data_IF_454964621740
#
_entry.id   IF_454964621740
#
_cell.length_a   1.000
_cell.length_b   1.000
_cell.length_c   1.000
_cell.angle_alpha   90.00
_cell.angle_beta   90.00
_cell.angle_gamma   90.00
#
_symmetry.space_group_name_H-M   'P 1'
#
loop_
_entity.id
_entity.type
_entity.pdbx_description
1 polymer ?
#
# COMPACT_ATOMS: atom_id res chain seq x y z
N UNK A 1 2.80 29.48 3.17
CA UNK A 1 3.20 28.91 4.38
C UNK A 1 1.79 28.79 5.23
N UNK A 2 1.21 29.08 5.75
CA UNK A 2 0.43 29.02 6.81
C UNK A 2 -0.95 27.47 6.56
N UNK A 3 -0.73 28.34 5.22
CA UNK A 3 -1.68 27.57 4.18
C UNK A 3 -1.90 25.54 4.36
N UNK A 4 -0.68 25.78 3.92
CA UNK A 4 0.15 24.18 3.70
C UNK A 4 -0.08 23.56 4.87
N UNK A 5 0.33 24.40 5.94
CA UNK A 5 0.29 23.66 7.42
C UNK A 5 -0.81 22.94 7.86
N UNK A 6 -1.56 23.99 7.39
CA UNK A 6 -3.15 23.85 8.02
C UNK A 6 -3.87 22.44 7.03
N UNK A 7 -3.30 22.20 5.69
CA UNK A 7 -3.68 21.40 5.08
C UNK A 7 -2.96 20.26 5.48
N UNK A 8 -1.70 20.01 5.79
CA UNK A 8 -1.02 18.76 6.54
C UNK A 8 -1.98 18.32 7.83
N UNK A 9 -2.09 19.51 8.24
CA UNK A 9 -2.53 19.16 9.61
C UNK A 9 -3.73 18.61 9.91
N UNK A 10 -4.48 19.21 9.01
CA UNK A 10 -6.42 18.50 8.48
C UNK A 10 -5.99 16.98 8.10
N UNK A 11 -5.15 16.53 7.38
CA UNK A 11 -5.29 15.56 6.55
C UNK A 11 -4.26 14.34 7.51
N UNK A 12 -3.20 14.67 8.71
CA UNK A 12 -3.26 13.94 9.24
C UNK A 12 -3.72 13.60 10.82
N UNK A 13 -4.58 14.91 10.78
CA UNK A 13 -5.62 14.75 12.44
C UNK A 13 -6.92 13.63 11.91
N UNK A 14 -7.11 13.87 10.49
CA UNK A 14 -8.36 13.21 10.03
C UNK A 14 -7.87 11.47 9.87
N UNK A 15 -6.65 11.53 9.14
CA UNK A 15 -5.89 9.83 9.12
C UNK A 15 -5.47 9.38 10.43
N UNK A 16 -5.61 10.02 11.74
CA UNK A 16 -5.08 9.64 13.13
C UNK A 16 -6.62 8.98 13.77
N UNK A 17 -7.80 9.63 12.84
CA UNK A 17 -8.74 8.79 13.52
C UNK A 17 -9.13 7.42 12.70
N UNK A 18 -9.36 7.61 11.62
CA UNK A 18 -9.54 6.07 10.85
C UNK A 18 -8.42 5.18 11.39
N UNK A 19 -7.44 5.27 11.45
CA UNK A 19 -6.32 4.68 11.78
C UNK A 19 -6.83 3.87 12.82
N UNK A 20 -6.85 4.32 14.22
CA UNK A 20 -7.42 3.89 15.35
C UNK A 20 -8.78 3.18 15.14
N UNK A 21 -9.67 3.46 14.81
CA UNK A 21 -10.89 2.51 13.88
C UNK A 21 -10.13 1.36 13.29
N UNK A 22 -9.55 1.54 12.52
CA UNK A 22 -9.02 0.14 11.51
C UNK A 22 -8.56 -0.88 12.77
N UNK A 23 -7.29 -0.04 13.66
CA UNK A 23 -6.72 -1.13 14.64
C UNK A 23 -7.47 -1.60 15.92
N UNK A 24 -8.66 -1.07 16.23
CA UNK A 24 -10.03 -1.68 17.05
C UNK A 24 -10.92 -2.73 16.46
N UNK A 25 -11.06 -2.60 15.45
CA UNK A 25 -12.06 -3.38 14.43
C UNK A 25 -10.74 -4.74 14.00
N UNK A 26 -9.68 -5.04 13.68
CA UNK A 26 -8.83 -6.17 13.94
C UNK A 26 -8.29 -6.56 15.16
N UNK A 27 -8.20 -5.49 16.08
CA UNK A 27 -8.70 -6.30 17.53
C UNK A 27 -9.87 -7.18 17.81
N UNK A 28 -11.26 -6.71 17.24
CA UNK A 28 -12.16 -7.54 17.21
C UNK A 28 -11.96 -8.59 16.80
N UNK A 29 -11.63 -8.70 15.14
CA UNK A 29 -12.06 -9.65 14.43
C UNK A 29 -10.38 -11.13 14.58
N UNK A 30 -9.58 -10.41 14.81
CA UNK A 30 -8.20 -11.04 14.98
C UNK A 30 -8.78 -13.03 16.22
N UNK A 31 -8.96 -12.00 17.58
CA UNK A 31 -9.45 -12.98 18.57
C UNK A 31 -10.69 -14.08 17.80
N UNK A 32 -11.44 -13.12 17.42
CA UNK A 32 -12.94 -13.89 16.86
C UNK A 32 -13.17 -14.89 15.88
N UNK A 33 -11.78 -14.69 14.86
CA UNK A 33 -11.46 -15.77 13.92
C UNK A 33 -10.85 -16.61 14.26
N UNK A 34 -9.51 -16.46 15.10
CA UNK A 34 -8.83 -17.51 15.38
C UNK A 34 -9.26 -18.43 16.90
N UNK A 35 -10.48 -17.69 17.55
CA UNK A 35 -11.33 -18.58 18.53
C UNK A 35 -12.03 -19.46 17.54
N UNK A 36 -13.19 -18.99 16.79
CA UNK A 36 -14.01 -20.25 15.55
C UNK A 36 -12.45 -21.06 15.25
N UNK A 37 -12.01 -20.65 14.86
CA UNK A 37 -10.66 -21.97 14.28
C UNK A 37 -10.32 -23.04 15.63
N UNK A 38 -9.63 -22.29 16.50
CA UNK A 38 -10.07 -22.91 17.73
C UNK A 38 -10.70 -24.19 18.11
N UNK A 39 -11.87 -23.68 17.99
CA UNK A 39 -13.11 -24.78 18.25
C UNK A 39 -13.53 -25.61 17.14
N UNK A 40 -13.37 -24.99 15.87
CA UNK A 40 -13.70 -25.74 15.06
C UNK A 40 -12.25 -27.04 14.71
N UNK A 41 -11.02 -26.87 14.60
CA UNK A 41 -9.94 -27.95 14.48
C UNK A 41 -9.17 -28.22 15.49
N UNK A 42 -9.32 -27.44 16.96
CA UNK A 42 -8.35 -28.09 17.68
C UNK A 42 -6.87 -27.62 17.48
N UNK A 43 -6.75 -27.01 16.67
CA UNK A 43 -5.34 -26.33 15.90
C UNK A 43 -5.14 -24.87 15.91
N UNK A 44 -4.32 -24.26 15.95
CA UNK A 44 -4.05 -22.95 15.85
C UNK A 44 -2.54 -22.88 14.60
N UNK A 45 -3.77 -22.97 13.36
CA UNK A 45 -2.65 -22.50 12.49
C UNK A 45 -1.51 -21.52 12.66
N UNK A 46 -1.02 -21.01 11.25
CA UNK A 46 -0.15 -19.68 11.42
C UNK A 46 -1.09 -18.74 11.61
N UNK A 47 -0.79 -17.98 11.60
CA UNK A 47 -1.51 -16.44 11.81
C UNK A 47 -0.87 -15.49 11.23
N UNK A 48 -1.09 -14.72 9.88
CA UNK A 48 0.04 -14.07 9.35
C UNK A 48 -1.07 -12.61 8.41
N UNK A 49 -1.99 -12.52 9.29
CA UNK A 49 -2.87 -11.51 8.52
C UNK A 49 -2.69 -9.71 8.97
N UNK A 50 -2.16 -9.35 10.02
CA UNK A 50 -2.21 -8.13 10.47
C UNK A 50 -1.80 -6.90 9.18
N UNK A 51 -0.07 -7.31 8.80
CA UNK A 51 0.32 -6.46 8.04
C UNK A 51 -0.10 -6.37 6.06
N UNK A 52 -1.15 -7.74 6.11
CA UNK A 52 -1.58 -7.59 4.75
C UNK A 52 -2.95 -6.97 4.95
N UNK A 53 -3.58 -6.76 6.17
CA UNK A 53 -4.98 -6.06 6.23
C UNK A 53 -4.63 -4.55 6.19
N UNK A 54 -3.10 -4.43 6.52
CA UNK A 54 -2.65 -3.03 6.94
C UNK A 54 -2.10 -2.33 5.53
N UNK A 55 -1.65 -3.06 4.28
CA UNK A 55 -1.27 -3.43 3.09
C UNK A 55 -2.59 -2.51 2.59
N UNK A 56 -3.99 -3.41 2.49
CA UNK A 56 -5.72 -3.42 1.85
C UNK A 56 -5.81 -1.90 2.66
N UNK A 57 -5.57 -1.61 3.30
CA UNK A 57 -6.11 -0.27 4.36
C UNK A 57 -5.53 0.65 3.19
N UNK A 58 -4.14 0.69 3.34
CA UNK A 58 -3.61 1.85 2.96
C UNK A 58 -3.43 1.82 1.24
N UNK A 59 -3.54 0.74 0.55
CA UNK A 59 -3.79 0.98 -0.47
C UNK A 59 -5.49 1.96 -0.83
N UNK A 60 -6.50 1.42 0.00
CA UNK A 60 -7.93 1.47 -0.08
C UNK A 60 -7.51 3.57 -0.33
N UNK A 61 -7.01 3.50 0.80
CA UNK A 61 -6.58 5.23 1.65
C UNK A 61 -6.14 6.32 -0.09
N UNK A 62 -4.96 5.81 -0.43
CA UNK A 62 -4.32 5.80 -1.72
C UNK A 62 -5.52 5.69 -3.27
N UNK A 63 -6.35 5.22 -3.06
CA UNK A 63 -7.76 5.05 -4.58
C UNK A 63 -8.67 6.58 -4.12
N UNK A 64 -8.90 6.56 -2.34
CA UNK A 64 -9.78 7.99 -2.23
C UNK A 64 -9.61 8.74 -2.09
N UNK A 65 -8.19 9.49 -2.00
CA UNK A 65 -7.48 10.49 -1.58
C UNK A 65 -7.69 11.38 -3.40
N UNK A 66 -8.08 10.79 -4.16
CA UNK A 66 -8.70 11.52 -5.69
C UNK A 66 -9.71 11.87 -5.63
N UNK A 67 -11.16 10.93 -5.17
CA UNK A 67 -12.64 11.44 -5.27
C UNK A 67 -12.54 12.11 -4.19
N UNK A 68 -12.63 11.68 -2.58
CA UNK A 68 -13.10 12.91 -2.01
C UNK A 68 -11.62 14.28 -1.27
N UNK A 69 -10.61 14.06 -1.29
CA UNK A 69 -9.89 15.22 -0.78
C UNK A 69 -9.39 16.02 -1.53
N UNK A 70 -8.80 15.56 -3.02
CA UNK A 70 -8.69 16.28 -3.81
C UNK A 70 -9.89 17.03 -4.18
N UNK A 71 -11.13 16.91 -4.41
CA UNK A 71 -12.30 17.33 -5.13
C UNK A 71 -12.56 18.80 -3.57
N UNK A 72 -12.39 17.93 -2.91
CA UNK A 72 -12.60 19.03 -1.34
C UNK A 72 -11.58 20.37 -0.94
N UNK A 73 -10.70 19.92 -1.27
CA UNK A 73 -9.74 20.56 -1.21
C UNK A 73 -9.34 21.63 -2.69
N UNK A 74 -9.87 21.45 -3.80
CA UNK A 74 -9.76 21.88 -5.15
C UNK A 74 -11.08 22.71 -4.70
N UNK A 75 -12.42 22.78 -4.62
CA UNK A 75 -13.26 23.15 -3.74
C UNK A 75 -13.07 25.08 -2.74
N UNK A 76 -12.23 24.31 -1.91
CA UNK A 76 -12.02 25.44 -1.33
C UNK A 76 -10.90 26.36 -1.35
N UNK A 77 -10.19 26.42 -2.55
CA UNK A 77 -9.29 27.27 -3.33
C UNK A 77 -7.88 26.98 -3.24
N UNK A 78 -7.72 25.58 -2.77
CA UNK A 78 -6.26 25.52 -2.86
C UNK A 78 -5.70 25.36 -3.95
N UNK A 79 -4.46 25.44 -4.22
CA UNK A 79 -3.37 25.18 -5.44
C UNK A 79 -3.29 23.28 -5.15
N UNK A 80 -3.31 23.12 -6.73
CA UNK A 80 -2.72 21.58 -6.55
C UNK A 80 -1.27 21.23 -6.44
N UNK A 81 -0.66 22.20 -6.33
CA UNK A 81 0.57 21.59 -5.83
C UNK A 81 0.68 21.39 -4.03
N UNK A 82 -0.26 22.66 -3.62
CA UNK A 82 -0.20 21.64 -2.08
C UNK A 82 -1.41 20.81 -1.51
N UNK A 83 -2.15 20.58 -2.29
CA UNK A 83 -2.88 19.47 -2.18
C UNK A 83 -1.96 18.13 -2.36
N UNK A 84 -1.01 18.03 -3.67
CA UNK A 84 -0.45 17.10 -3.24
C UNK A 84 0.91 16.83 -2.37
N UNK A 85 1.30 18.24 -1.86
CA UNK A 85 1.97 18.23 -0.92
C UNK A 85 1.30 17.65 0.87
N UNK A 86 0.61 17.88 0.38
CA UNK A 86 -0.63 17.48 1.74
C UNK A 86 -0.99 16.07 1.86
N UNK A 87 -0.75 15.46 0.46
CA UNK A 87 -1.23 14.14 0.03
C UNK A 87 0.10 12.85 0.31
N UNK A 88 1.22 13.72 0.22
CA UNK A 88 2.76 12.98 0.29
C UNK A 88 2.66 13.11 1.95
N UNK A 89 2.28 14.04 2.23
CA UNK A 89 2.82 14.25 3.81
C UNK A 89 2.08 13.18 4.57
N UNK A 90 0.85 12.79 4.22
CA UNK A 90 -0.18 11.99 4.61
C UNK A 90 0.06 10.48 4.29
N UNK A 91 0.57 10.27 3.22
CA UNK A 91 1.08 9.02 3.20
C UNK A 91 2.64 8.58 4.00
N UNK A 92 3.05 9.45 3.95
CA UNK A 92 4.52 9.65 4.86
C UNK A 92 3.81 9.24 6.28
N UNK A 93 2.90 9.75 6.78
CA UNK A 93 1.94 9.48 8.31
C UNK A 93 1.57 8.40 8.34
N UNK A 94 0.55 8.24 7.56
CA UNK A 94 -0.42 6.91 7.87
C UNK A 94 0.73 5.79 7.58
N UNK A 95 1.79 5.57 6.44
CA UNK A 95 3.13 4.24 6.59
C UNK A 95 3.67 4.65 7.70
N UNK A 96 4.51 5.58 8.23
CA UNK A 96 4.97 5.78 9.26
C UNK A 96 4.65 5.39 10.48
N UNK A 97 3.48 5.50 10.99
CA UNK A 97 2.43 5.60 12.32
C UNK A 97 1.91 3.82 12.18
N UNK A 98 1.14 3.65 10.73
CA UNK A 98 0.68 2.07 10.94
C UNK A 98 1.96 1.26 10.84
N UNK A 99 3.65 1.23 9.85
CA UNK A 99 4.40 0.28 10.29
C UNK A 99 4.73 0.31 11.45
N UNK A 100 5.18 1.52 12.63
CA UNK A 100 5.15 1.45 13.90
C UNK A 100 4.98 0.53 14.35
N UNK A 101 3.15 0.74 14.35
CA UNK A 101 2.02 0.14 15.23
C UNK A 101 2.51 -1.39 14.77
N UNK A 102 2.03 -1.43 13.49
CA UNK A 102 2.52 -3.27 13.48
C UNK A 102 3.30 -4.23 13.58
N UNK A 103 5.07 -3.35 13.42
CA UNK A 103 6.25 -3.97 13.75
C UNK A 103 5.99 -4.14 15.47
N UNK A 104 5.36 -2.78 16.67
CA UNK A 104 5.42 -3.36 17.97
C UNK A 104 4.30 -4.61 18.01
N UNK A 105 3.01 -4.17 17.42
CA UNK A 105 1.77 -5.93 17.77
C UNK A 105 2.06 -6.93 16.85
N UNK A 106 3.21 -6.81 15.80
CA UNK A 106 3.38 -7.91 15.02
C UNK A 106 4.87 -8.82 16.06
N UNK A 107 5.43 -8.10 16.85
CA UNK A 107 6.48 -8.73 17.86
C UNK A 107 5.59 -8.90 19.31
N UNK A 108 5.07 -7.97 19.52
CA UNK A 108 4.33 -8.28 20.75
C UNK A 108 2.87 -9.97 21.13
N UNK A 109 2.45 -9.88 19.75
CA UNK A 109 2.06 -10.86 19.38
C UNK A 109 2.52 -12.22 18.93
N UNK A 110 3.71 -11.85 18.70
CA UNK A 110 4.58 -13.33 18.69
C UNK A 110 4.72 -14.26 19.97
N UNK A 111 5.59 -12.70 20.48
CA UNK A 111 6.07 -13.31 22.44
C UNK A 111 4.69 -13.47 23.15
N UNK A 112 3.56 -13.04 23.02
CA UNK A 112 2.21 -13.53 24.03
C UNK A 112 1.71 -14.56 23.07
N UNK A 113 1.76 -14.73 22.35
CA UNK A 113 0.94 -16.12 21.34
C UNK A 113 2.12 -17.19 21.48
N UNK A 114 3.13 -17.07 21.87
CA UNK A 114 4.18 -18.14 21.40
C UNK A 114 4.26 -19.36 22.53
N UNK A 115 3.77 -19.88 22.23
CA UNK A 115 3.22 -21.66 23.15
C UNK A 115 1.59 -21.76 22.28
N UNK A 116 0.72 -21.03 22.00
CA UNK A 116 -0.51 -21.14 21.59
C UNK A 116 -0.88 -21.70 19.97
N UNK A 117 0.22 -20.22 19.24
CA UNK A 117 0.25 -20.27 17.74
C UNK A 117 1.19 -19.82 17.22
N UNK A 118 1.58 -19.80 16.49
CA UNK A 118 2.85 -19.45 15.28
C UNK A 118 2.68 -18.10 14.28
N UNK A 119 1.90 -16.70 15.11
CA UNK A 119 2.36 -15.88 14.57
C UNK A 119 3.53 -15.48 13.94
N UNK A 120 3.68 -15.43 12.36
CA UNK A 120 4.36 -14.34 11.51
C UNK A 120 4.67 -13.84 10.75
N UNK A 121 5.34 -12.65 11.11
CA UNK A 121 5.16 -11.35 10.36
C UNK A 121 5.81 -11.51 8.89
N UNK A 122 5.05 -10.73 8.08
CA UNK A 122 5.86 -10.74 6.62
C UNK A 122 7.06 -10.69 6.58
N UNK A 123 7.64 -9.47 7.04
CA UNK A 123 9.02 -9.39 7.28
C UNK A 123 10.06 -10.61 7.72
N UNK A 124 9.53 -10.87 8.91
CA UNK A 124 10.31 -12.37 9.36
C UNK A 124 9.85 -13.66 8.89
N UNK A 125 9.08 -13.95 8.01
CA UNK A 125 8.62 -14.86 6.80
C UNK A 125 10.05 -14.63 6.10
N UNK A 126 10.26 -13.75 5.27
CA UNK A 126 10.98 -13.32 4.15
C UNK A 126 12.17 -13.51 4.48
N UNK A 127 12.80 -12.58 5.59
CA UNK A 127 14.24 -12.33 6.17
C UNK A 127 14.47 -13.39 7.46
N UNK A 128 13.66 -13.71 7.83
CA UNK A 128 14.32 -14.29 9.07
C UNK A 128 13.82 -13.57 9.99
N UNK A 129 14.55 -13.85 11.76
CA UNK A 129 14.23 -13.30 12.61
C UNK A 129 15.17 -12.65 13.25
N UNK A 130 16.42 -12.94 12.70
CA UNK A 130 17.35 -12.64 13.47
C UNK A 130 18.37 -10.71 13.02
N UNK A 131 17.47 -10.08 12.61
CA UNK A 131 17.73 -8.80 12.09
C UNK A 131 17.02 -7.94 13.19
N UNK A 132 17.23 -7.01 13.34
CA UNK A 132 17.35 -5.87 13.70
C UNK A 132 15.71 -5.49 14.19
N UNK A 133 14.69 -4.86 14.47
CA UNK A 133 13.04 -4.88 14.39
C UNK A 133 13.32 -3.69 13.92
N UNK A 134 14.15 -2.28 13.79
CA UNK A 134 14.29 -1.19 13.34
C UNK A 134 14.24 -1.60 11.39
N UNK A 135 14.91 -2.56 11.20
CA UNK A 135 15.70 -2.79 9.96
C UNK A 135 14.02 -3.15 9.52
N UNK A 136 13.37 -4.27 9.96
CA UNK A 136 12.08 -4.75 9.91
C UNK A 136 10.60 -3.32 9.60
N UNK A 137 10.73 -2.56 10.76
CA UNK A 137 9.84 -1.59 10.62
C UNK A 137 10.11 -0.90 9.52
N UNK A 138 11.70 -0.12 9.45
CA UNK A 138 12.03 0.19 7.70
C UNK A 138 11.19 -0.37 6.80
N UNK A 139 11.20 -1.49 6.27
CA UNK A 139 11.10 -2.12 5.38
C UNK A 139 9.52 -2.13 5.42
N UNK A 140 8.60 -2.10 6.37
CA UNK A 140 7.26 -2.07 6.39
C UNK A 140 6.35 -0.88 5.74
N UNK A 141 6.99 0.26 6.81
CA UNK A 141 7.50 1.38 6.06
C UNK A 141 7.33 1.75 5.21
N UNK A 142 8.27 1.44 4.22
CA UNK A 142 8.90 1.88 2.35
C UNK A 142 7.30 0.73 1.95
N UNK A 143 7.46 -0.07 2.25
CA UNK A 143 6.39 -1.04 1.70
C UNK A 143 4.66 -0.42 1.57
N UNK A 144 4.16 0.43 2.40
CA UNK A 144 3.11 0.56 3.01
C UNK A 144 3.11 1.98 2.04
N UNK A 145 4.31 2.93 1.95
CA UNK A 145 4.66 4.19 1.31
C UNK A 145 4.33 3.63 -0.10
N UNK A 146 5.08 2.64 -0.41
CA UNK A 146 4.94 2.61 -2.49
C UNK A 146 3.46 1.69 -2.57
N UNK A 147 2.96 1.28 -1.60
CA UNK A 147 1.43 0.79 -1.82
C UNK A 147 0.48 2.15 -1.81
N UNK A 148 0.82 2.84 -1.54
CA UNK A 148 0.03 4.11 -1.23
C UNK A 148 0.26 5.23 -2.52
N UNK A 149 1.29 5.14 -2.65
CA UNK A 149 1.58 6.11 -4.25
C UNK A 149 1.39 5.45 -5.14
N UNK A 150 1.38 4.04 -5.15
CA UNK A 150 1.01 3.40 -6.31
C UNK A 150 -0.66 3.21 -6.63
N UNK A 151 -1.45 3.35 -5.94
CA UNK A 151 -3.09 3.56 -5.65
C UNK A 151 -3.26 5.18 -5.95
N UNK A 152 -2.50 5.66 -5.32
CA UNK A 152 -2.74 7.11 -5.86
C UNK A 152 -2.47 7.39 -7.56
N UNK A 153 -1.16 6.52 -7.66
CA UNK A 153 -1.02 7.05 -9.20
C UNK A 153 -1.95 6.41 -10.26
N UNK A 154 -2.59 5.30 -9.95
CA UNK A 154 -3.47 4.37 -10.54
C UNK A 154 -4.73 5.11 -10.37
N UNK A 155 -5.07 5.81 -9.38
CA UNK A 155 -6.30 6.44 -9.38
C UNK A 155 -6.21 8.22 -9.89
N UNK A 156 -5.23 8.72 -9.74
CA UNK A 156 -5.35 9.36 -10.66
C UNK A 156 -4.95 8.92 -12.48
N UNK A 157 -4.48 7.72 -13.00
CA UNK A 157 -4.58 7.88 -14.19
C UNK A 157 -5.52 7.22 -14.49
N UNK A 158 -6.47 6.53 -14.05
CA UNK A 158 -7.81 6.06 -13.99
C UNK A 158 -8.95 7.31 -14.22
N UNK A 159 -8.90 7.97 -12.87
CA UNK A 159 -9.54 9.42 -13.40
C UNK A 159 -9.45 10.03 -15.00
N UNK A 160 -8.18 9.99 -15.10
CA UNK A 160 -8.35 10.84 -16.61
C UNK A 160 -8.85 10.31 -17.97
N UNK A 161 -9.13 8.81 -17.75
CA UNK A 161 -9.77 8.39 -18.92
C UNK A 161 -11.06 8.32 -18.99
N UNK A 162 -11.67 7.90 -20.05
CA UNK A 162 -13.45 7.92 -20.33
C UNK A 162 -13.72 6.23 -19.42
N UNK A 163 -14.38 6.55 -18.77
CA UNK A 163 -15.25 5.56 -17.52
C UNK A 163 -15.01 4.13 -18.51
N UNK A 164 -15.22 4.46 -20.04
CA UNK A 164 -15.65 2.81 -20.95
C UNK A 164 -14.05 2.70 -21.21
N UNK A 165 -13.08 3.15 -21.16
CA UNK A 165 -11.48 2.35 -21.36
C UNK A 165 -11.08 2.57 -19.54
N UNK A 166 -11.78 3.15 -18.44
CA UNK A 166 -10.73 2.57 -17.32
C UNK A 166 -11.35 0.78 -16.80
N UNK A 167 -12.90 1.10 -17.27
CA UNK A 167 -13.01 -1.03 -17.45
C UNK A 167 -12.83 -1.55 -18.12
N UNK A 168 -12.10 -1.21 -19.51
CA UNK A 168 -11.64 -1.64 -20.00
C UNK A 168 -10.02 -2.64 -20.27
N UNK A 169 -9.26 -1.58 -19.15
CA UNK A 169 -8.23 -1.90 -18.60
C UNK A 169 -8.38 -2.85 -17.77
N UNK A 170 -9.25 -2.03 -16.49
CA UNK A 170 -9.58 -3.04 -15.17
C UNK A 170 -9.44 -4.40 -16.16
N UNK A 171 -10.89 -4.94 -16.94
CA UNK A 171 -10.80 -6.08 -17.50
C UNK A 171 -9.49 -6.58 -18.01
N UNK A 172 -9.25 -5.96 -18.65
CA UNK A 172 -7.92 -6.87 -19.68
C UNK A 172 -6.82 -6.84 -18.39
N UNK A 173 -6.37 -6.05 -17.39
CA UNK A 173 -5.69 -6.08 -16.55
C UNK A 173 -5.89 -7.73 -15.18
N UNK A 174 -6.87 -7.63 -15.27
CA UNK A 174 -7.76 -9.04 -14.58
C UNK A 174 -7.41 -10.14 -15.35
N UNK A 175 -7.68 -10.18 -16.41
CA UNK A 175 -7.48 -11.38 -17.60
C UNK A 175 -6.04 -11.39 -17.63
N UNK A 176 -5.15 -10.71 -17.57
CA UNK A 176 -3.50 -10.30 -18.06
C UNK A 176 -2.99 -11.22 -16.38
N UNK A 177 -4.18 -10.42 -15.56
CA UNK A 177 -3.00 -11.51 -14.36
C UNK A 177 -3.47 -12.97 -13.97
N UNK A 178 -4.58 -13.46 -14.38
CA UNK A 178 -5.06 -14.81 -14.33
C UNK A 178 -4.13 -15.69 -15.74
N UNK A 179 -4.15 -14.50 -16.83
CA UNK A 179 -3.09 -15.23 -17.80
C UNK A 179 -1.69 -15.54 -17.13
N UNK A 180 -1.12 -14.25 -16.78
CA UNK A 180 0.16 -14.39 -15.83
C UNK A 180 0.53 -15.16 -15.44
N UNK A 181 -0.77 -15.64 -14.14
CA UNK A 181 -0.25 -16.52 -12.99
C UNK A 181 -0.18 -17.77 -13.48
N UNK A 182 -0.92 -17.98 -14.47
CA UNK A 182 -0.82 -19.74 -15.28
C UNK A 182 0.29 -19.47 -16.34
N UNK A 183 0.84 -18.66 -16.77
CA UNK A 183 2.35 -18.50 -17.31
C UNK A 183 3.10 -18.63 -16.18
N UNK A 184 3.32 -17.74 -15.31
CA UNK A 184 4.09 -17.91 -14.16
C UNK A 184 4.53 -19.25 -13.17
N UNK A 185 3.23 -20.12 -12.71
CA UNK A 185 3.40 -20.90 -12.42
C UNK A 185 2.95 -22.70 -12.84
N UNK A 186 2.78 -22.33 -14.40
CA UNK A 186 2.49 -23.55 -15.16
C UNK A 186 4.08 -23.67 -15.99
N UNK A 187 3.92 -24.96 -16.03
CA UNK A 187 4.99 -25.47 -16.77
C UNK A 187 5.27 -25.33 -18.24
N UNK A 188 6.44 -24.99 -19.15
CA UNK A 188 6.28 -24.71 -20.37
C UNK A 188 7.35 -23.83 -20.95
N UNK A 189 7.18 -23.37 -22.80
CA UNK A 189 8.63 -23.12 -22.90
C UNK A 189 9.46 -21.96 -22.22
N UNK A 190 8.74 -21.20 -21.40
CA UNK A 190 9.13 -20.31 -20.93
C UNK A 190 9.92 -20.37 -19.00
N UNK A 191 10.07 -21.74 -19.08
CA UNK A 191 11.00 -21.73 -18.09
C UNK A 191 12.22 -21.17 -17.75
N UNK A 192 12.80 -21.22 -19.38
CA UNK A 192 14.46 -19.92 -19.41
C UNK A 192 13.98 -19.17 -18.52
N UNK A 193 13.41 -18.22 -18.82
CA UNK A 193 12.80 -16.74 -18.55
C UNK A 193 12.21 -16.82 -17.02
N UNK A 194 11.77 -17.55 -16.59
CA UNK A 194 10.90 -18.11 -15.10
C UNK A 194 12.32 -17.82 -14.25
N UNK A 195 13.28 -18.70 -14.75
CA UNK A 195 14.54 -18.74 -13.66
C UNK A 195 15.26 -17.25 -13.41
N UNK A 196 15.37 -16.66 -15.11
CA UNK A 196 15.83 -15.35 -15.25
C UNK A 196 15.38 -13.95 -14.18
N UNK A 197 13.76 -14.16 -14.89
CA UNK A 197 13.28 -13.41 -13.95
C UNK A 197 12.92 -13.52 -12.26
N UNK A 198 12.65 -14.99 -12.10
CA UNK A 198 13.08 -15.02 -10.60
C UNK A 198 14.24 -15.07 -10.20
N UNK A 199 15.40 -15.50 -10.52
CA UNK A 199 16.94 -14.39 -9.83
C UNK A 199 17.21 -13.15 -10.18
N UNK A 200 16.84 -12.48 -10.67
CA UNK A 200 15.95 -11.30 -10.49
C UNK A 200 15.27 -10.68 -9.42
N UNK A 201 13.79 -11.40 -9.49
CA UNK A 201 13.46 -10.62 -8.36
C UNK A 201 14.14 -10.78 -6.89
N UNK A 202 14.68 -12.69 -6.95
CA UNK A 202 15.19 -13.06 -5.71
C UNK A 202 16.40 -11.82 -5.32
N UNK A 203 16.97 -11.38 -6.35
CA UNK A 203 18.10 -10.59 -6.23
C UNK A 203 17.62 -8.80 -5.74
N UNK A 204 16.36 -8.82 -6.45
CA UNK A 204 15.75 -7.58 -5.97
C UNK A 204 15.19 -7.51 -4.40
N UNK A 205 14.89 -8.83 -3.76
CA UNK A 205 14.20 -9.04 -2.75
C UNK A 205 15.56 -9.16 -1.93
N UNK A 206 16.86 -9.02 -2.06
CA UNK A 206 18.25 -8.87 -1.20
C UNK A 206 18.82 -10.13 -1.26
N UNK A 207 18.17 -11.17 -1.47
CA UNK A 207 18.64 -12.47 -2.00
C UNK A 207 20.20 -12.93 -2.87
N UNK A 208 21.23 -12.90 -2.58
CA UNK A 208 22.37 -13.42 -2.92
C UNK A 208 22.48 -15.11 -3.45
N UNK A 209 23.30 -15.17 -4.54
CA UNK A 209 23.37 -16.70 -5.01
C UNK A 209 24.42 -17.05 -3.55
N UNK A 210 24.74 -16.29 -3.10
CA UNK A 210 26.25 -16.97 -2.10
C UNK A 210 25.47 -16.88 -0.51
N UNK A 211 23.73 -17.34 -0.51
CA UNK A 211 23.17 -17.28 0.35
C UNK A 211 23.03 -16.07 1.78
N UNK A 212 23.63 -14.93 1.39
CA UNK A 212 23.59 -14.01 2.01
C UNK A 212 22.61 -13.16 1.85
N UNK A 213 21.63 -12.71 3.22
CA UNK A 213 20.56 -11.66 2.75
C UNK A 213 21.14 -10.46 2.75
N UNK A 214 21.01 -9.60 2.29
CA UNK A 214 21.29 -7.90 1.70
C UNK A 214 20.26 -6.51 1.80
N UNK A 215 19.50 -6.96 2.47
CA UNK A 215 18.32 -5.71 2.80
C UNK A 215 18.73 -3.98 2.81
N UNK A 216 19.35 -3.70 1.90
CA UNK A 216 19.97 -2.84 1.93
C UNK A 216 19.27 -2.75 0.00
N UNK A 217 19.73 -3.24 -0.28
CA UNK A 217 18.90 -3.49 -1.95
C UNK A 217 17.10 -3.45 -2.43
N UNK A 218 16.51 -4.33 -1.55
CA UNK A 218 15.37 -3.63 -1.39
C UNK A 218 14.88 -2.44 -1.15
N UNK A 219 15.20 -2.50 0.18
CA UNK A 219 15.20 -1.03 0.53
C UNK A 219 15.13 0.60 -0.25
N UNK A 220 16.38 0.24 -0.71
CA UNK A 220 16.34 1.20 -1.86
C UNK A 220 15.70 1.40 -3.15
N UNK A 221 15.20 0.01 -3.65
CA UNK A 221 14.68 -0.57 -4.46
C UNK A 221 13.26 0.10 -4.08
N UNK A 222 12.72 -0.08 -3.35
CA UNK A 222 11.36 0.20 -2.65
C UNK A 222 10.98 1.51 -2.35
N UNK A 223 12.58 2.51 -1.95
CA UNK A 223 12.45 3.75 -2.00
C UNK A 223 12.32 4.60 -3.09
N UNK A 224 13.36 4.12 -4.25
CA UNK A 224 13.08 3.85 -5.29
C UNK A 224 12.32 4.31 -6.25
N UNK A 225 11.10 3.35 -5.97
CA UNK A 225 9.95 3.11 -6.81
C UNK A 225 9.15 4.23 -6.46
N UNK A 226 8.98 4.22 -4.85
CA UNK A 226 8.26 5.20 -3.90
C UNK A 226 8.35 7.08 -4.60
N UNK A 227 9.70 6.91 -5.15
CA UNK A 227 9.77 8.32 -5.51
C UNK A 227 9.10 8.41 -6.85
N UNK A 228 9.82 7.00 -7.70
CA UNK A 228 9.46 7.66 -9.16
C UNK A 228 7.60 8.08 -9.43
N UNK A 229 7.32 7.32 -8.47
CA UNK A 229 5.76 6.92 -8.30
C UNK A 229 5.12 8.11 -8.21
N UNK A 230 5.24 8.49 -6.83
CA UNK A 230 5.34 10.13 -6.56
C UNK A 230 5.73 11.41 -7.75
N UNK A 231 6.66 11.46 -8.31
CA UNK A 231 7.47 12.14 -9.26
C UNK A 231 6.21 12.22 -10.54
N UNK A 232 5.93 10.88 -11.14
CA UNK A 232 5.04 10.39 -11.97
C UNK A 232 3.67 11.15 -11.88
N UNK A 233 3.51 10.74 -10.34
CA UNK A 233 2.24 11.43 -9.70
C UNK A 233 1.53 12.96 -9.90
N UNK A 234 2.68 13.87 -10.00
CA UNK A 234 3.09 14.97 -9.71
C UNK A 234 3.03 15.55 -11.09
N UNK A 235 3.50 15.07 -12.08
CA UNK A 235 3.57 15.59 -13.34
C UNK A 235 1.84 15.19 -13.92
N UNK A 236 1.20 14.43 -13.32
CA UNK A 236 -0.13 13.84 -13.62
C UNK A 236 -0.92 14.88 -12.99
N UNK A 237 -0.71 15.15 -11.87
CA UNK A 237 -2.06 16.24 -11.38
C UNK A 237 -1.78 17.81 -11.90
N UNK A 238 -0.06 17.71 -12.18
CA UNK A 238 -0.05 19.38 -12.84
C UNK A 238 -0.76 19.67 -14.40
N UNK A 239 -1.15 18.50 -14.64
CA UNK A 239 -1.49 18.83 -16.00
C UNK A 239 -3.05 17.65 -16.54
N UNK A 240 -3.85 17.65 -14.80
CA UNK A 240 -4.80 17.37 -14.87
C UNK A 240 -6.34 18.54 -15.64
N UNK A 241 -6.62 18.05 -16.33
CA UNK A 241 -7.88 18.95 -16.90
C UNK A 241 -9.15 18.28 -15.57
N UNK A 242 -9.51 18.91 -15.38
CA UNK A 242 -10.90 18.66 -14.37
C UNK A 242 -11.87 18.02 -15.23
N UNK A 243 -12.13 16.88 -15.85
CA UNK A 243 -12.93 16.74 -16.91
C UNK A 243 -14.16 16.53 -16.21
N UNK A 244 -14.74 17.70 -16.28
CA UNK A 244 -15.75 17.92 -15.35
C UNK A 244 -17.01 18.24 -15.80
N UNK A 245 -18.01 17.15 -16.31
CA UNK A 245 -19.16 17.08 -17.21
C UNK A 245 -20.50 18.35 -16.20
N UNK A 246 -19.92 18.83 -14.86
CA UNK A 246 -20.76 19.68 -14.25
C UNK A 246 -20.40 21.03 -14.10
N UNK A 247 -19.12 21.14 -14.22
CA UNK A 247 -18.48 22.76 -14.90
C UNK A 247 -19.23 22.93 -16.12
N UNK A 248 -19.47 22.12 -17.14
CA UNK A 248 -19.80 22.43 -18.56
C UNK A 248 -21.35 22.86 -18.45
N UNK A 249 -22.29 22.35 -17.31
CA UNK A 249 -23.01 22.55 -17.40
C UNK A 249 -23.52 23.65 -16.57
N UNK A 250 -22.69 24.66 -15.58
CA UNK A 250 -22.29 25.61 -15.20
C UNK A 250 -22.10 27.18 -16.20
N UNK A 251 -21.40 26.42 -17.17
CA UNK A 251 -20.90 27.18 -18.18
C UNK A 251 -21.61 27.40 -19.38
N UNK A 252 -22.68 26.50 -19.40
CA UNK A 252 -23.98 26.86 -20.28
C UNK A 252 -24.91 27.17 -20.04
N UNK A 253 -25.27 28.04 -19.06
CA UNK A 253 -26.17 28.96 -18.98
C UNK A 253 -25.92 30.44 -19.04
N UNK A 254 -24.91 30.85 -19.62
CA UNK A 254 -24.83 32.61 -19.87
C UNK A 254 -25.31 32.65 -21.44
#
# INVERSE_FOLDING_TARGET
>A
MKKLLTVIRYECETSFQYIWVFYLALACIIPAVSGIIFLLASEVGNVNCLELNSIIFVSIVGILQMKEDFRMLMQNGFTRTYIFLGTMAQFVFISGLMSLVDTLLGTALRVLLSGYCNYQTIFGSLYGYGHPAVLGWLWLFLVYLLFSSLCFFFALALNRMPKKVSIFIGAAAGVLLILGASVLFGTGPWDSFKHRFAALAAKSFGFMADGTIRLVYPLFLLLLYAGLLNVCSYLFIRRAEINDPAAKSLFSLE
#
